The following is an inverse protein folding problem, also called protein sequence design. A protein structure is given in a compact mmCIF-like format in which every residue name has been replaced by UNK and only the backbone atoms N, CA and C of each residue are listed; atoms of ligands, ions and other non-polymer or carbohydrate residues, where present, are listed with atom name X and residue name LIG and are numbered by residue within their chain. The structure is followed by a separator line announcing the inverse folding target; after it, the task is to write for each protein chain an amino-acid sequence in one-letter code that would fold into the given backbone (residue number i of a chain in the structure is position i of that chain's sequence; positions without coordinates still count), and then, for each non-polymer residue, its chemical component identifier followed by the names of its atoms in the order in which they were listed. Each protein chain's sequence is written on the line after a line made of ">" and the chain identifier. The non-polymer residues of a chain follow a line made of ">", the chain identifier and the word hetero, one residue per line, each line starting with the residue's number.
data_IF_967916127213
#
_entry.id   IF_967916127213
#
_cell.length_a   1.000
_cell.length_b   1.000
_cell.length_c   1.000
_cell.angle_alpha   90.00
_cell.angle_beta   90.00
_cell.angle_gamma   90.00
#
_symmetry.space_group_name_H-M   'P 1'
#
loop_
_entity.id
_entity.type
_entity.pdbx_description
1 polymer ?
#
# COMPACT_ATOMS: atom_id res chain seq x y z
N UNK A 1 -8.78 8.63 -19.67
CA UNK A 1 -8.49 8.33 -18.48
C UNK A 1 -7.94 7.03 -18.16
N UNK A 2 -6.98 6.92 -17.32
CA UNK A 2 -6.36 5.93 -17.00
C UNK A 2 -6.97 5.36 -15.62
N UNK A 3 -7.24 3.97 -15.54
CA UNK A 3 -7.78 3.56 -14.50
C UNK A 3 -6.94 2.88 -13.80
N UNK A 4 -7.03 3.28 -12.59
CA UNK A 4 -6.31 2.47 -10.99
C UNK A 4 -6.95 1.45 -10.69
N UNK A 5 -6.67 0.41 -10.27
CA UNK A 5 -7.54 -0.72 -9.06
C UNK A 5 -6.59 -0.85 -8.32
N UNK A 6 -6.93 -0.72 -6.94
CA UNK A 6 -6.39 -1.20 -5.85
C UNK A 6 -7.14 -2.20 -4.73
N UNK A 7 -5.72 -2.81 -4.30
CA UNK A 7 -6.34 -4.21 -3.39
C UNK A 7 -5.27 -3.85 -2.25
N UNK A 8 -5.64 -4.75 -1.51
CA UNK A 8 -4.54 -5.05 -0.30
C UNK A 8 -4.92 -6.12 0.88
N UNK A 9 -4.05 -6.75 1.84
CA UNK A 9 -4.26 -7.25 2.72
C UNK A 9 -4.97 -8.67 2.36
N UNK A 10 -4.33 -9.39 1.54
CA UNK A 10 -4.22 -10.54 0.68
C UNK A 10 -4.44 -11.74 1.40
N UNK A 11 -3.32 -11.60 2.09
CA UNK A 11 -3.18 -12.78 3.48
C UNK A 11 -3.16 -14.37 2.57
N UNK A 12 -1.85 -14.45 1.34
CA UNK A 12 -2.09 -15.15 0.28
C UNK A 12 -3.18 -15.65 0.00
N UNK A 13 -4.20 -14.87 -0.39
CA UNK A 13 -5.67 -15.62 -0.56
C UNK A 13 -6.11 -15.13 -1.86
N UNK A 14 -4.60 -14.42 -2.37
CA UNK A 14 -4.94 -13.41 -3.45
C UNK A 14 -5.57 -13.92 -4.83
N UNK A 15 -5.41 -15.19 -4.90
CA UNK A 15 -6.12 -15.87 -6.05
C UNK A 15 -7.42 -16.29 -5.84
N UNK A 16 -8.44 -15.83 -5.03
CA UNK A 16 -9.46 -15.63 -4.91
C UNK A 16 -10.01 -14.68 -5.65
N UNK A 17 -9.31 -13.31 -5.59
CA UNK A 17 -9.72 -12.22 -6.11
C UNK A 17 -10.61 -12.38 -7.56
N UNK A 18 -11.38 -11.31 -7.99
CA UNK A 18 -11.80 -11.59 -9.57
C UNK A 18 -11.62 -10.35 -9.76
N UNK A 19 -10.36 -9.75 -10.82
CA UNK A 19 -10.62 -8.27 -10.85
C UNK A 19 -10.88 -7.95 -12.15
N UNK A 20 -11.26 -7.22 -12.52
CA UNK A 20 -11.72 -6.44 -13.89
C UNK A 20 -10.80 -6.09 -14.54
N UNK A 21 -10.58 -5.86 -15.66
CA UNK A 21 -9.50 -5.33 -16.72
C UNK A 21 -9.07 -4.23 -16.65
N UNK A 22 -7.63 -3.96 -15.99
CA UNK A 22 -7.98 -2.10 -16.24
C UNK A 22 -6.34 -1.55 -17.19
N UNK A 23 -5.83 -0.36 -16.49
CA UNK A 23 -4.07 0.00 -16.64
C UNK A 23 -3.46 -0.25 -15.74
N UNK A 24 -3.60 -0.54 -14.39
CA UNK A 24 -2.80 -0.24 -13.38
C UNK A 24 -3.37 -0.62 -12.33
N UNK A 25 -2.89 -2.13 -11.76
CA UNK A 25 -2.77 -2.81 -11.15
C UNK A 25 -2.01 -2.72 -9.21
N UNK A 26 -2.47 -1.81 -8.31
CA UNK A 26 -2.05 -1.63 -6.59
C UNK A 26 -2.10 -2.50 -5.99
N UNK A 27 -1.43 -2.87 -5.39
CA UNK A 27 -1.30 -3.53 -3.97
C UNK A 27 -0.71 -3.04 -2.83
N UNK A 28 -1.07 -2.37 -1.77
CA UNK A 28 -0.95 -1.75 -1.11
C UNK A 28 -0.38 -2.69 0.44
N UNK A 29 0.52 -3.74 0.65
CA UNK A 29 0.96 -4.30 1.65
C UNK A 29 0.26 -5.84 2.14
N UNK A 30 0.25 -6.43 2.63
CA UNK A 30 -0.03 -7.65 3.37
C UNK A 30 -0.63 -8.72 2.21
N UNK A 31 0.54 -8.65 1.57
CA UNK A 31 0.60 -10.10 0.32
C UNK A 31 0.27 -11.14 0.99
N UNK A 32 1.34 -11.36 2.07
CA UNK A 32 1.52 -12.83 2.54
C UNK A 32 1.22 -12.62 4.07
N UNK A 33 0.91 -13.91 4.96
CA UNK A 33 0.60 -13.97 6.27
C UNK A 33 2.06 -14.06 6.58
N UNK A 34 3.27 -14.52 6.59
CA UNK A 34 4.63 -14.53 7.32
C UNK A 34 5.25 -13.76 6.41
N UNK A 35 5.51 -13.69 5.46
CA UNK A 35 6.86 -12.92 4.24
C UNK A 35 7.54 -13.67 3.86
N UNK A 36 7.22 -15.44 4.25
CA UNK A 36 8.11 -16.40 3.96
C UNK A 36 8.56 -16.31 2.39
N UNK A 37 9.72 -17.15 2.09
CA UNK A 37 9.67 -16.78 0.35
C UNK A 37 9.53 -18.05 -0.31
N UNK A 38 8.63 -18.47 -0.16
CA UNK A 38 7.40 -19.15 -0.52
C UNK A 38 6.09 -18.88 -0.94
N UNK A 39 5.72 -17.99 0.42
CA UNK A 39 4.48 -16.96 0.03
C UNK A 39 4.39 -15.78 -0.86
N UNK A 40 5.65 -14.99 -0.88
CA UNK A 40 6.56 -14.27 -1.44
C UNK A 40 6.06 -14.50 -3.14
N UNK A 41 6.99 -15.74 -3.22
CA UNK A 41 7.03 -16.26 -4.58
C UNK A 41 5.70 -16.69 -5.19
N UNK A 42 4.36 -17.35 -4.24
CA UNK A 42 3.38 -17.49 -4.56
C UNK A 42 2.33 -16.27 -5.44
N UNK A 43 3.21 -15.20 -4.07
CA UNK A 43 2.23 -13.79 -4.66
C UNK A 43 2.75 -13.43 -6.00
N UNK A 44 4.31 -13.54 -6.00
CA UNK A 44 4.82 -12.89 -6.86
C UNK A 44 4.19 -13.86 -8.35
N UNK A 45 4.29 -15.28 -8.65
CA UNK A 45 3.60 -16.01 -9.79
C UNK A 45 2.24 -15.68 -10.36
N UNK A 46 0.90 -14.91 -9.27
CA UNK A 46 -0.33 -14.87 -8.85
C UNK A 46 -0.47 -13.51 -9.82
N UNK A 47 0.30 -11.88 -9.35
CA UNK A 47 0.38 -10.61 -9.41
C UNK A 47 1.09 -10.90 -11.08
N UNK A 48 2.25 -11.93 -11.25
CA UNK A 48 2.51 -11.45 -12.77
C UNK A 48 1.45 -12.04 -13.60
N UNK A 49 0.93 -12.60 -13.49
CA UNK A 49 -0.40 -13.99 -13.53
C UNK A 49 -1.63 -12.79 -14.19
N UNK A 50 -1.64 -11.42 -13.62
CA UNK A 50 -2.55 -10.25 -13.89
C UNK A 50 -2.32 -9.36 -15.27
N UNK A 51 -2.63 -10.43 -16.38
CA UNK A 51 -2.48 -9.96 -17.56
C UNK A 51 -3.26 -8.74 -18.25
N UNK A 52 -4.51 -9.37 -17.84
CA UNK A 52 -5.41 -7.82 -18.07
C UNK A 52 -5.14 -6.46 -17.85
N UNK A 53 -3.89 -6.35 -16.95
CA UNK A 53 -3.40 -4.89 -16.36
C UNK A 53 -1.95 -4.69 -16.98
N UNK A 54 -2.12 -3.37 -17.82
CA UNK A 54 -0.65 -3.20 -18.28
C UNK A 54 0.32 -3.05 -17.14
N UNK A 55 0.06 -2.28 -16.10
CA UNK A 55 1.22 -2.03 -14.89
C UNK A 55 0.76 -2.77 -13.89
N UNK A 56 1.63 -2.81 -13.00
CA UNK A 56 1.27 -3.74 -12.13
C UNK A 56 2.42 -2.88 -10.59
N UNK A 57 1.96 -2.21 -9.93
CA UNK A 57 2.51 -1.80 -8.44
C UNK A 57 2.38 -2.71 -7.26
N UNK A 58 3.93 -2.96 -6.30
CA UNK A 58 2.98 -3.11 -4.94
C UNK A 58 4.02 -2.28 -3.84
N UNK A 59 3.75 -2.64 -2.47
CA UNK A 59 4.27 -2.21 -1.47
C UNK A 59 4.24 -3.47 -0.53
N UNK A 60 5.06 -3.66 0.46
CA UNK A 60 4.89 -4.49 1.88
C UNK A 60 4.01 -4.00 2.57
N UNK A 61 3.73 -4.85 3.56
CA UNK A 61 2.80 -4.36 4.39
C UNK A 61 3.72 -5.05 5.92
N UNK A 62 3.31 -4.81 7.20
CA UNK A 62 3.72 -5.42 8.38
C UNK A 62 4.14 -6.89 8.39
N UNK A 63 2.87 -7.58 7.44
CA UNK A 63 3.22 -9.35 7.52
C UNK A 63 4.31 -9.63 6.59
N UNK A 64 4.79 -8.78 5.58
CA UNK A 64 5.53 -9.40 4.53
C UNK A 64 6.89 -9.09 5.36
N UNK A 65 7.23 -9.90 6.07
CA UNK A 65 8.97 -9.92 6.85
C UNK A 65 10.01 -10.63 5.68
N UNK A 66 9.70 -10.99 4.81
CA UNK A 66 10.86 -11.36 4.08
C UNK A 66 11.47 -9.78 2.85
N UNK A 67 10.51 -9.21 3.11
CA UNK A 67 10.92 -8.11 2.29
C UNK A 67 11.07 -6.66 3.03
N UNK A 68 11.70 -6.75 4.41
CA UNK A 68 11.68 -5.92 5.19
C UNK A 68 13.46 -6.44 5.33
N UNK A 69 14.27 -5.08 4.79
CA UNK A 69 15.83 -5.22 4.58
C UNK A 69 16.72 -5.53 6.01
N UNK A 70 15.79 -4.49 6.94
CA UNK A 70 16.57 -4.16 8.10
C UNK A 70 16.86 -5.57 8.93
N UNK A 71 15.75 -6.78 9.21
CA UNK A 71 16.54 -7.57 9.73
C UNK A 71 17.41 -8.47 9.36
N UNK A 72 18.13 -7.70 8.60
CA UNK A 72 19.98 -8.98 8.73
C UNK A 72 19.94 -9.99 7.55
N UNK A 73 18.66 -9.98 7.13
CA UNK A 73 18.69 -11.47 5.89
C UNK A 73 18.90 -10.54 4.68
N UNK A 74 19.43 -10.87 3.37
CA UNK A 74 18.96 -10.98 2.18
C UNK A 74 17.49 -10.79 1.97
N UNK A 75 16.59 -9.58 1.59
CA UNK A 75 15.48 -9.69 1.01
C UNK A 75 15.25 -10.44 -0.01
N UNK A 76 14.17 -10.54 0.03
CA UNK A 76 13.18 -11.20 -1.48
C UNK A 76 13.22 -10.39 -2.12
N UNK A 77 13.21 -10.81 -3.69
CA UNK A 77 13.66 -9.68 -4.70
C UNK A 77 12.37 -10.12 -5.50
N UNK A 78 11.38 -9.68 -6.02
CA UNK A 78 10.54 -10.10 -7.22
C UNK A 78 11.39 -10.11 -8.46
N UNK A 79 11.57 -11.40 -9.30
CA UNK A 79 12.38 -11.12 -10.40
C UNK A 79 11.48 -11.16 -11.87
N UNK A 80 10.15 -10.89 -11.69
CA UNK A 80 9.18 -11.17 -12.94
C UNK A 80 9.34 -9.16 -13.16
N UNK A 81 9.58 -9.49 -13.97
CA UNK A 81 9.65 -7.72 -14.80
C UNK A 81 8.69 -6.67 -14.92
N UNK A 82 7.29 -7.73 -14.81
CA UNK A 82 6.18 -6.82 -14.54
C UNK A 82 5.71 -6.41 -13.61
N UNK A 83 6.34 -6.26 -12.47
CA UNK A 83 5.97 -6.10 -11.26
C UNK A 83 6.84 -5.02 -10.94
N UNK A 84 6.12 -3.90 -10.39
CA UNK A 84 6.89 -2.74 -9.80
C UNK A 84 6.74 -2.37 -8.23
N UNK A 85 7.90 -3.03 -7.61
CA UNK A 85 7.94 -3.31 -5.87
C UNK A 85 8.58 -1.96 -5.72
N UNK A 86 7.60 -0.64 -4.71
CA UNK A 86 8.10 0.67 -4.40
C UNK A 86 8.51 0.05 -2.84
N UNK A 87 9.70 0.95 -2.69
CA UNK A 87 9.83 1.17 -0.89
C UNK A 87 10.33 2.26 -0.62
N UNK A 88 9.88 3.47 -0.15
CA UNK A 88 10.36 4.70 -0.17
C UNK A 88 11.00 5.15 -1.76
N UNK A 89 10.16 4.74 -2.87
CA UNK A 89 10.33 4.89 -4.16
C UNK A 89 9.16 5.61 -4.97
N UNK A 90 9.52 6.54 -5.68
CA UNK A 90 8.59 6.56 -6.84
C UNK A 90 8.65 6.39 -8.36
N UNK A 91 7.59 6.21 -8.90
CA UNK A 91 7.18 5.54 -10.26
C UNK A 91 6.28 6.80 -11.18
N UNK A 92 6.96 7.00 -12.58
CA UNK A 92 5.76 7.76 -13.31
C UNK A 92 5.08 6.31 -14.76
N UNK A 93 3.95 6.30 -14.33
CA UNK A 93 2.90 5.44 -15.34
C UNK A 93 1.67 5.84 -15.86
N UNK A 94 1.83 5.87 -17.04
CA UNK A 94 0.75 6.37 -17.82
C UNK A 94 0.37 8.03 -17.68
N UNK A 95 1.59 9.30 -17.45
CA UNK A 95 1.85 10.10 -16.82
C UNK A 95 1.59 10.58 -15.87
N UNK A 96 0.92 9.22 -15.00
CA UNK A 96 0.28 9.52 -13.19
C UNK A 96 1.52 9.58 -12.09
N UNK A 97 1.87 9.80 -11.79
CA UNK A 97 3.09 9.83 -10.27
C UNK A 97 2.94 8.77 -9.18
N UNK A 98 3.65 8.48 -8.84
CA UNK A 98 3.09 7.37 -7.75
C UNK A 98 4.37 7.75 -7.20
N UNK A 99 3.83 7.15 -5.41
CA UNK A 99 4.80 6.90 -4.25
C UNK A 99 4.51 6.06 -3.80
N UNK A 100 5.38 5.06 -3.29
CA UNK A 100 5.54 3.76 -2.41
C UNK A 100 5.79 3.43 -1.40
N UNK A 101 5.57 3.69 -0.20
CA UNK A 101 6.26 3.22 1.21
C UNK A 101 5.26 2.55 2.17
N UNK A 102 5.97 1.51 3.49
CA UNK A 102 5.59 0.39 3.54
C UNK A 102 5.42 0.95 4.94
N UNK A 103 6.14 1.72 5.52
CA UNK A 103 6.05 1.97 7.24
C UNK A 103 4.82 1.95 8.04
N UNK A 104 4.63 1.24 9.10
CA UNK A 104 4.08 1.33 9.81
C UNK A 104 4.16 1.64 10.94
N UNK A 105 3.08 2.10 12.42
CA UNK A 105 3.52 2.24 13.36
C UNK A 105 4.03 0.94 14.24
N UNK A 106 5.37 1.48 15.20
CA UNK A 106 5.82 -0.08 15.65
C UNK A 106 4.26 -0.75 16.36
N UNK A 107 4.55 -2.19 15.66
CA UNK A 107 3.67 -3.07 16.68
C UNK A 107 4.10 -4.40 17.16
N UNK A 108 4.51 -4.42 17.97
CA UNK A 108 5.11 -5.78 18.36
C UNK A 108 6.45 -6.89 17.22
N UNK A 109 6.36 -7.79 17.02
CA UNK A 109 7.31 -8.11 15.94
C UNK A 109 7.18 -8.43 14.64
N UNK A 110 6.28 -7.29 14.34
CA UNK A 110 6.22 -7.31 12.55
C UNK A 110 6.94 -6.49 12.06
N UNK A 111 7.07 -6.52 10.37
CA UNK A 111 8.11 -5.88 9.61
C UNK A 111 7.65 -4.49 9.50
N UNK A 112 8.64 -3.91 9.35
CA UNK A 112 8.29 -2.21 8.55
C UNK A 112 7.78 -1.15 9.91
N UNK A 113 7.97 -1.93 11.02
CA UNK A 113 7.31 -0.90 12.25
C UNK A 113 8.36 0.44 12.93
N UNK A 114 8.07 1.63 12.87
CA UNK A 114 8.73 2.60 13.12
C UNK A 114 8.42 3.71 13.95
N UNK A 115 9.25 3.41 14.86
CA UNK A 115 8.87 5.20 16.32
C UNK A 115 8.28 6.58 15.62
N UNK A 116 7.70 6.99 15.93
CA UNK A 116 7.28 8.42 15.63
C UNK A 116 8.07 9.24 14.72
N UNK A 117 9.09 9.66 15.54
CA UNK A 117 10.47 10.46 14.72
C UNK A 117 10.78 10.06 13.42
N UNK A 118 10.91 8.04 13.30
CA UNK A 118 11.32 7.98 11.91
C UNK A 118 10.33 8.18 11.07
N UNK A 119 8.60 7.57 11.53
CA UNK A 119 7.71 7.57 10.39
C UNK A 119 7.52 9.46 9.82
N UNK A 120 7.76 10.59 10.41
CA UNK A 120 7.95 11.76 10.42
C UNK A 120 9.57 11.29 9.11
N UNK A 121 10.31 11.31 9.46
CA UNK A 121 11.45 11.80 8.65
C UNK A 121 10.99 10.83 6.86
N UNK A 122 10.64 9.29 7.15
CA UNK A 122 10.09 8.45 6.03
C UNK A 122 9.41 9.22 5.63
N UNK A 123 7.93 9.73 5.84
CA UNK A 123 7.25 10.23 5.19
C UNK A 123 7.44 11.19 4.74
N UNK A 124 8.39 12.57 5.20
CA UNK A 124 8.86 13.55 4.83
C UNK A 124 9.48 13.44 3.58
N UNK A 125 10.17 12.15 2.68
CA UNK A 125 10.28 11.59 1.89
C UNK A 125 9.36 11.31 0.52
N UNK A 126 8.11 11.88 0.93
CA UNK A 126 7.31 11.46 0.20
C UNK A 126 7.41 12.79 -0.91
N UNK A 127 7.80 12.97 -1.80
CA UNK A 127 7.61 14.29 -3.14
C UNK A 127 6.51 14.98 -3.41
N UNK A 128 6.64 16.21 -2.94
CA UNK A 128 5.82 17.29 -3.75
C UNK A 128 4.91 16.94 -4.64
N UNK A 129 5.12 16.53 -6.04
CA UNK A 129 4.60 16.15 -7.04
C UNK A 129 3.73 14.69 -6.98
N UNK A 130 3.73 13.91 -6.11
CA UNK A 130 3.27 12.86 -5.59
C UNK A 130 1.50 13.04 -5.81
N UNK A 131 1.07 12.47 -6.92
CA UNK A 131 -0.29 12.18 -7.34
C UNK A 131 -1.36 11.04 -6.79
N UNK A 132 -0.61 9.91 -6.82
CA UNK A 132 -1.13 8.75 -5.95
C UNK A 132 0.00 8.53 -5.12
N UNK A 133 -0.63 8.11 -4.11
CA UNK A 133 0.55 7.54 -2.97
C UNK A 133 -0.06 6.60 -2.47
N UNK A 134 0.57 5.15 -2.28
CA UNK A 134 0.56 4.05 -2.03
C UNK A 134 1.35 4.36 -0.21
N UNK A 135 0.08 3.72 0.57
CA UNK A 135 0.97 3.42 2.28
C UNK A 135 0.09 2.15 2.40
N UNK A 136 0.89 1.06 3.42
CA UNK A 136 0.25 0.13 3.89
C UNK A 136 -0.62 0.56 5.02
N UNK A 137 0.18 1.60 6.11
CA UNK A 137 -0.62 2.05 7.27
C UNK A 137 -1.81 3.14 6.83
N UNK A 138 -2.95 3.42 7.10
CA UNK A 138 -3.52 4.13 6.99
C UNK A 138 -3.42 5.81 7.94
N UNK A 139 -3.75 7.23 7.23
CA UNK A 139 -3.40 8.26 8.43
C UNK A 139 -4.69 8.18 9.19
N UNK A 140 -3.83 9.05 10.74
CA UNK A 140 -5.07 9.08 11.62
C UNK A 140 -6.54 8.91 11.63
N UNK A 141 -7.44 8.51 11.44
CA UNK A 141 -8.68 9.04 11.90
C UNK A 141 -9.31 8.92 10.53
N UNK A 142 -8.63 8.46 9.70
CA UNK A 142 -9.48 8.39 8.13
C UNK A 142 -9.13 6.84 7.48
N UNK A 143 -10.14 6.00 7.46
CA UNK A 143 -11.07 4.95 7.56
C UNK A 143 -9.58 3.81 8.23
N UNK A 144 -9.52 3.81 9.37
CA UNK A 144 -8.70 4.01 10.49
C UNK A 144 -9.14 2.90 11.91
N UNK A 145 -10.27 2.62 11.82
CA UNK A 145 -10.93 3.08 13.06
C UNK A 145 -11.31 1.03 13.48
N UNK A 146 -10.82 0.42 14.50
CA UNK A 146 -10.63 -0.56 15.01
C UNK A 146 -11.83 -0.97 15.82
N UNK A 147 -13.25 -1.21 15.94
CA UNK A 147 -14.31 -1.25 16.57
C UNK A 147 -14.27 -2.37 17.90
N UNK A 148 -13.22 -3.60 17.26
CA UNK A 148 -12.41 -4.47 18.58
C UNK A 148 -12.06 -3.94 19.95
N UNK A 149 -10.87 -3.23 19.49
CA UNK A 149 -10.42 -2.29 20.15
C UNK A 149 -10.61 -1.30 20.80
N UNK A 150 -11.36 -0.27 20.14
CA UNK A 150 -11.96 0.81 20.49
C UNK A 150 -10.75 2.20 19.48
N UNK A 151 -10.02 1.72 18.95
CA UNK A 151 -8.91 2.41 18.84
C UNK A 151 -8.79 3.23 17.20
N UNK A 152 -8.19 3.58 16.98
CA UNK A 152 -7.88 4.50 15.68
C UNK A 152 -6.21 4.09 15.16
N UNK A 153 -5.83 3.02 14.87
CA UNK A 153 -4.71 2.10 14.38
C UNK A 153 -3.84 3.06 13.72
N UNK A 154 -4.46 4.32 12.44
CA UNK A 154 -3.52 5.29 11.56
C UNK A 154 -2.21 5.91 12.34
N UNK A 155 -1.64 6.07 11.50
CA UNK A 155 -0.47 7.08 11.47
C UNK A 155 -0.64 8.97 11.56
N UNK A 156 -0.43 9.22 12.59
CA UNK A 156 -0.53 10.81 13.10
C UNK A 156 0.31 11.54 12.24
N UNK A 157 1.69 11.29 12.01
CA UNK A 157 2.93 11.57 11.22
C UNK A 157 2.89 11.51 9.36
N UNK A 158 1.73 10.43 9.24
CA UNK A 158 1.39 10.52 7.86
C UNK A 158 0.64 11.50 7.57
N UNK A 159 -0.19 11.63 8.40
CA UNK A 159 -1.58 12.16 8.46
C UNK A 159 -1.18 13.72 8.27
N UNK A 160 -0.18 14.17 8.82
CA UNK A 160 0.51 16.00 8.69
C UNK A 160 1.56 15.64 7.29
N UNK A 161 1.87 14.93 6.88
CA UNK A 161 2.51 14.99 6.06
C UNK A 161 1.77 14.84 4.54
N UNK A 162 0.67 14.06 4.42
CA UNK A 162 -0.42 14.32 3.27
C UNK A 162 -1.11 15.46 3.30
N UNK A 163 -1.62 16.12 4.13
CA UNK A 163 -2.10 17.58 4.28
C UNK A 163 -1.34 18.40 3.64
N UNK A 164 -0.05 18.22 3.56
CA UNK A 164 0.70 19.54 3.11
C UNK A 164 1.48 18.73 1.35
N UNK A 165 0.85 18.06 0.65
CA UNK A 165 1.01 17.44 -0.51
C UNK A 165 -0.22 18.18 -1.53
N UNK A 166 0.79 19.26 -1.91
CA UNK A 166 -0.46 20.03 -3.21
C UNK A 166 -0.89 19.25 -4.23
N UNK A 167 -0.28 18.14 -4.63
CA UNK A 167 -0.81 17.18 -6.26
C UNK A 167 -0.99 16.50 -5.89
N UNK A 168 -1.80 15.68 -4.41
CA UNK A 168 -1.81 14.34 -3.81
C UNK A 168 -3.54 14.53 -4.44
N UNK A 169 -4.04 13.44 -4.91
CA UNK A 169 -5.26 13.14 -5.74
C UNK A 169 -5.49 12.12 -5.24
N UNK A 170 -5.49 11.33 -4.53
CA UNK A 170 -5.25 9.97 -4.29
C UNK A 170 -4.50 8.90 -3.46
N UNK A 171 -4.74 8.47 -2.18
CA UNK A 171 -4.31 7.66 -1.23
C UNK A 171 -4.54 6.62 -0.87
N UNK A 172 -4.08 5.24 -1.27
CA UNK A 172 -4.28 4.41 -0.96
C UNK A 172 -3.88 3.67 -0.04
N UNK A 173 -4.45 2.66 0.53
CA UNK A 173 -3.69 2.00 1.98
C UNK A 173 -4.69 0.51 2.27
N UNK A 174 -4.15 -0.04 2.99
CA UNK A 174 -4.60 -1.36 4.00
C UNK A 174 -5.16 -1.60 4.91
N UNK A 175 -4.20 -2.33 6.16
CA UNK A 175 -4.03 -2.22 7.15
C UNK A 175 -5.17 -2.32 8.50
N UNK A 176 -6.26 -1.29 8.33
CA UNK A 176 -7.97 -1.48 8.92
C UNK A 176 -8.50 -2.53 7.94
N UNK A 177 -8.46 -3.75 8.59
CA UNK A 177 -9.33 -4.36 7.93
C UNK A 177 -10.96 -4.49 8.26
N UNK A 178 -11.04 -3.72 9.32
CA UNK A 178 -12.30 -3.51 10.11
C UNK A 178 -13.44 -2.24 9.34
N UNK A 179 -12.23 -1.72 8.54
CA UNK A 179 -13.26 -0.04 7.97
C UNK A 179 -12.48 -0.37 6.57
N UNK A 180 -12.46 -0.98 5.97
CA UNK A 180 -12.32 -0.91 4.24
C UNK A 180 -13.15 -0.14 3.83
N UNK A 181 -13.02 1.01 2.64
CA UNK A 181 -14.19 1.95 1.68
C UNK A 181 -13.30 2.97 1.40
N UNK A 182 -14.17 4.12 0.77
CA UNK A 182 -13.23 4.89 0.47
C UNK A 182 -14.15 6.03 1.17
N UNK A 183 -12.92 7.55 1.17
CA UNK A 183 -13.32 8.45 1.74
C UNK A 183 -13.07 9.63 1.02
N UNK A 184 -14.06 10.91 0.66
CA UNK A 184 -13.37 12.36 0.11
C UNK A 184 -12.99 12.93 1.43
N UNK A 185 -11.90 13.30 1.02
CA UNK A 185 -11.26 14.40 2.13
C UNK A 185 -11.13 15.71 1.66
N UNK A 186 -10.62 16.50 2.80
CA UNK A 186 -10.04 17.67 2.34
C UNK A 186 -9.54 17.99 1.14
N UNK A 187 -9.40 18.94 0.29
CA UNK A 187 -8.41 19.66 -0.90
C UNK A 187 -8.53 18.31 -2.26
N UNK A 188 -10.26 17.51 -1.80
CA UNK A 188 -10.47 16.59 -2.66
C UNK A 188 -9.16 15.43 -2.87
N UNK A 189 -9.09 15.13 -2.06
CA UNK A 189 -7.72 13.74 -1.92
C UNK A 189 -9.02 12.37 -1.95
N UNK A 190 -8.86 11.85 -2.69
CA UNK A 190 -9.69 10.50 -2.48
C UNK A 190 -8.48 9.30 -1.58
N UNK A 191 -9.13 8.89 -0.25
CA UNK A 191 -8.58 7.92 0.31
C UNK A 191 -9.52 6.79 0.23
N UNK A 192 -8.93 5.72 -0.06
CA UNK A 192 -9.04 4.43 -0.43
C UNK A 192 -8.31 3.32 1.00
N UNK A 193 -9.40 2.45 1.71
CA UNK A 193 -9.06 1.25 2.58
C UNK A 193 -9.18 0.35 1.60
N UNK A 194 -8.35 -0.71 0.91
CA UNK A 194 -8.72 -1.66 0.22
C UNK A 194 -8.70 -3.09 0.65
N UNK A 195 -8.16 -3.24 2.18
CA UNK A 195 -7.87 -3.96 3.31
C UNK A 195 -8.76 -5.32 2.92
N UNK A 196 -8.84 -6.42 3.29
CA UNK A 196 -9.72 -8.00 2.78
C UNK A 196 -9.96 -8.09 1.36
N UNK A 197 -9.00 -7.55 0.48
CA UNK A 197 -9.07 -7.62 -1.07
C UNK A 197 -10.45 -6.91 -1.77
N UNK A 198 -11.04 -6.23 -0.71
CA UNK A 198 -12.44 -5.09 -1.12
C UNK A 198 -10.95 -4.14 -1.96
N UNK A 199 -11.94 -4.64 -3.66
CA UNK A 199 -11.46 -3.93 -4.68
C UNK A 199 -12.03 -2.64 -4.89
N UNK A 200 -11.24 -1.70 -5.06
CA UNK A 200 -11.80 0.00 -5.68
C UNK A 200 -11.21 0.40 -6.43
N UNK A 201 -11.88 0.63 -7.53
CA UNK A 201 -11.00 1.75 -8.79
C UNK A 201 -11.71 2.76 -8.78
N UNK A 202 -10.56 3.71 -9.84
CA UNK A 202 -10.76 5.15 -9.51
C UNK A 202 -10.26 5.18 -11.28
N UNK A 203 -10.72 6.75 -11.59
CA UNK A 203 -10.22 7.16 -13.22
C UNK A 203 -9.43 8.22 -13.23
N UNK A 204 -8.68 8.29 -13.78
CA UNK A 204 -7.52 9.79 -13.09
C UNK A 204 -7.56 10.27 -14.89
#
# INVERSE_FOLDING_TARGET
>A
MTSITFISDTHNQASSLRLEPGDILCHTGDMTNFGTGPELKYFEDWFASQTQFKHKICIAGNHDKGLDYRNGKTPFKFTDSSITYLCDQAVELEGIKFYGTPWVNEYGPWAFGLHSYELYYRFGLIPDNTQVLLTHTPPKKILDYCPEQDIYIGSEELLDVVKLRPNLVCHAFGHCHEHSGRYLGAHDITFINSSNGNTQTIFL
#
